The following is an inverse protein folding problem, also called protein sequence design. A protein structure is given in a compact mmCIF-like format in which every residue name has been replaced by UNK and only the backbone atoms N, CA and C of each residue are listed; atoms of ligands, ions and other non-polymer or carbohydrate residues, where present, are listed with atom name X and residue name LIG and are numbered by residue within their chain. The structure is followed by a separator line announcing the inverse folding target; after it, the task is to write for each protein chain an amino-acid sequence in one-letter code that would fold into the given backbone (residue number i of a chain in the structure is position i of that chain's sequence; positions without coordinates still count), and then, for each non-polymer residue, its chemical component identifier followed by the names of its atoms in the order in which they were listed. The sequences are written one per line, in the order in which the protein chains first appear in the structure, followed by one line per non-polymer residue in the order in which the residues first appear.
data_IF_922282051628
#
_entry.id   IF_922282051628
#
_cell.length_a   1.000
_cell.length_b   1.000
_cell.length_c   1.000
_cell.angle_alpha   90.00
_cell.angle_beta   90.00
_cell.angle_gamma   90.00
#
_symmetry.space_group_name_H-M   'P 1'
#
loop_
_entity.id
_entity.type
_entity.pdbx_description
1 polymer ?
#
# COMPACT_ATOMS: atom_id res chain seq x y z
N UNK A 1 -8.45 6.13 19.62
CA UNK A 1 -8.57 6.00 18.77
C UNK A 1 -7.40 6.66 17.86
N UNK A 2 -6.64 5.96 17.08
CA UNK A 2 -5.55 6.56 16.48
C UNK A 2 -6.68 6.83 15.21
N UNK A 3 -5.59 8.25 14.32
CA UNK A 3 -6.19 8.78 13.64
C UNK A 3 -5.89 8.00 12.16
N UNK A 4 -6.57 7.22 11.14
CA UNK A 4 -6.01 7.36 10.19
C UNK A 4 -5.62 8.30 9.33
N UNK A 5 -6.29 9.76 9.27
CA UNK A 5 -5.94 10.80 8.81
C UNK A 5 -4.32 11.23 9.06
N UNK A 6 -4.23 11.44 10.48
CA UNK A 6 -2.79 11.40 10.54
C UNK A 6 -1.59 10.53 9.97
N UNK A 7 -1.70 9.17 9.62
CA UNK A 7 -1.06 8.56 9.61
C UNK A 7 -0.51 8.75 7.90
N UNK A 8 -2.20 8.95 7.18
CA UNK A 8 -1.95 8.59 5.95
C UNK A 8 -0.98 10.78 5.30
N UNK A 9 -1.23 11.39 6.07
CA UNK A 9 -0.21 12.88 5.83
C UNK A 9 1.37 12.55 6.05
N UNK A 10 1.19 11.48 7.18
CA UNK A 10 2.47 11.51 7.53
C UNK A 10 3.52 10.80 6.46
N UNK A 11 2.53 9.55 6.05
CA UNK A 11 3.41 9.17 5.07
C UNK A 11 3.21 9.68 3.81
N UNK A 12 2.33 10.53 3.19
CA UNK A 12 2.36 10.73 2.00
C UNK A 12 3.91 12.08 2.14
N UNK A 13 3.68 13.25 2.99
CA UNK A 13 5.03 13.97 3.78
C UNK A 13 6.41 13.22 3.67
N UNK A 14 6.36 11.73 3.82
CA UNK A 14 7.89 10.93 3.39
C UNK A 14 7.52 10.43 2.49
N UNK A 15 6.94 9.85 1.22
CA UNK A 15 6.83 10.07 -0.11
C UNK A 15 7.16 10.81 -0.80
N UNK A 16 6.51 11.77 -0.59
CA UNK A 16 7.58 13.01 -1.38
C UNK A 16 8.15 13.97 -1.14
N UNK A 17 8.93 13.19 0.12
CA UNK A 17 10.53 13.67 0.38
C UNK A 17 10.44 15.04 1.49
N UNK A 18 9.65 15.09 1.42
CA UNK A 18 9.55 16.57 2.34
C UNK A 18 9.73 16.28 3.37
N UNK A 19 9.91 15.25 3.94
CA UNK A 19 10.57 14.96 5.32
C UNK A 19 11.20 13.42 5.58
N UNK A 20 11.78 13.39 6.46
CA UNK A 20 13.18 12.38 7.12
C UNK A 20 12.04 11.20 7.66
N UNK A 21 12.27 10.29 7.34
CA UNK A 21 11.50 8.51 7.13
C UNK A 21 11.35 8.59 9.21
N UNK A 22 12.34 8.54 9.80
CA UNK A 22 12.90 8.31 11.03
C UNK A 22 12.15 8.86 11.97
N UNK A 23 12.21 10.23 11.70
CA UNK A 23 11.83 11.31 12.33
C UNK A 23 10.31 11.40 12.72
N UNK A 24 9.45 11.44 11.84
CA UNK A 24 8.46 11.38 11.67
C UNK A 24 7.69 9.95 12.10
N UNK A 25 7.66 8.97 11.90
CA UNK A 25 6.43 8.14 12.54
C UNK A 25 7.29 7.87 14.12
N UNK A 26 8.16 8.66 14.82
CA UNK A 26 8.07 9.07 15.90
C UNK A 26 7.19 10.13 16.75
N UNK A 27 6.95 10.47 15.79
CA UNK A 27 5.29 11.64 16.07
C UNK A 27 4.57 11.09 16.36
N UNK A 28 3.61 10.32 15.49
CA UNK A 28 2.96 9.18 16.04
C UNK A 28 2.88 8.68 17.23
N UNK A 29 1.73 8.16 17.80
CA UNK A 29 1.89 7.59 18.89
C UNK A 29 2.50 5.91 19.08
N UNK A 30 3.78 5.73 20.07
CA UNK A 30 4.00 4.54 19.81
C UNK A 30 3.63 3.07 18.56
N UNK A 31 2.24 2.90 18.74
CA UNK A 31 2.09 1.66 18.86
C UNK A 31 1.21 2.00 17.08
N UNK A 32 0.94 3.53 16.70
CA UNK A 32 0.32 3.76 15.76
C UNK A 32 1.70 4.10 14.32
N UNK A 33 2.86 4.63 14.99
CA UNK A 33 3.98 4.81 14.04
C UNK A 33 4.87 4.05 13.47
N UNK A 34 4.53 2.38 14.51
CA UNK A 34 5.12 1.52 14.05
C UNK A 34 4.24 0.54 13.24
N UNK A 35 3.01 0.62 13.01
CA UNK A 35 2.13 -0.07 12.40
C UNK A 35 1.87 0.94 10.88
N UNK A 36 2.37 2.26 10.98
CA UNK A 36 2.31 2.89 9.57
C UNK A 36 4.43 2.46 9.11
N UNK A 37 4.86 2.68 9.85
CA UNK A 37 6.16 1.80 8.89
C UNK A 37 6.15 0.81 8.39
N UNK A 38 5.49 -0.34 9.33
CA UNK A 38 5.62 -1.82 8.94
C UNK A 38 4.95 -1.81 7.68
N UNK A 39 3.39 -1.07 7.40
CA UNK A 39 2.83 -1.12 6.23
C UNK A 39 3.58 -0.69 5.06
N UNK A 40 3.99 1.07 5.41
CA UNK A 40 4.68 1.18 4.53
C UNK A 40 6.09 0.91 3.82
N UNK A 41 6.46 -0.10 4.54
CA UNK A 41 8.08 -1.13 3.71
C UNK A 41 7.16 -2.16 2.59
N UNK A 42 5.96 -2.84 3.66
CA UNK A 42 4.89 -3.81 2.77
C UNK A 42 4.30 -3.37 1.49
N UNK A 43 4.11 -2.23 1.92
CA UNK A 43 3.50 -1.47 0.26
C UNK A 43 4.44 -1.26 -0.88
N UNK A 44 5.37 -0.68 -0.41
CA UNK A 44 6.57 -0.45 -1.10
C UNK A 44 7.25 -1.56 -1.74
N UNK A 45 7.29 -2.65 -0.95
CA UNK A 45 8.21 -4.00 -1.59
C UNK A 45 7.35 -4.61 -2.47
N UNK A 46 6.08 -4.67 -2.01
CA UNK A 46 4.76 -4.64 -3.06
C UNK A 46 4.82 -4.19 -4.42
N UNK A 47 4.85 -2.90 -4.19
CA UNK A 47 4.99 -1.80 -5.66
C UNK A 47 5.97 -2.50 -6.27
N UNK A 48 7.17 -2.62 -5.93
CA UNK A 48 8.68 -2.98 -6.41
C UNK A 48 8.41 -4.42 -6.90
N UNK A 49 7.62 -5.44 -6.33
CA UNK A 49 6.99 -6.50 -6.97
C UNK A 49 6.49 -6.43 -8.76
N UNK A 50 5.28 -5.94 -8.17
CA UNK A 50 4.33 -5.56 -9.25
C UNK A 50 5.02 -4.70 -10.82
N UNK A 51 6.15 -3.76 -10.08
CA UNK A 51 6.84 -3.36 -11.39
C UNK A 51 8.30 -4.13 -11.83
N UNK A 52 8.02 -5.38 -11.53
CA UNK A 52 9.19 -6.37 -11.79
C UNK A 52 9.37 -6.40 -12.70
N UNK A 53 10.25 -6.42 -13.78
CA UNK A 53 9.90 -7.40 -15.48
C UNK A 53 9.44 -8.89 -15.14
N UNK A 54 8.62 -9.31 -15.96
CA UNK A 54 7.93 -10.45 -16.13
C UNK A 54 6.95 -10.72 -14.83
N UNK A 55 6.42 -9.86 -13.86
CA UNK A 55 5.23 -10.22 -13.40
C UNK A 55 4.30 -10.23 -13.84
N UNK A 56 3.70 -11.27 -13.44
CA UNK A 56 2.40 -11.36 -13.46
C UNK A 56 1.37 -10.92 -12.74
N UNK A 57 0.44 -9.57 -12.78
CA UNK A 57 -0.68 -8.69 -11.12
C UNK A 57 -2.18 -9.48 -11.79
N UNK A 58 -2.85 -10.11 -10.38
CA UNK A 58 -3.91 -9.76 -10.51
C UNK A 58 -4.69 -9.32 -9.34
N UNK A 59 -5.65 -8.81 -9.23
CA UNK A 59 -6.19 -8.09 -7.54
C UNK A 59 -7.74 -7.78 -8.01
N UNK A 60 -8.33 -8.14 -6.42
CA UNK A 60 -10.02 -7.98 -6.18
C UNK A 60 -9.96 -7.63 -5.54
N UNK A 61 -10.81 -6.62 -5.26
CA UNK A 61 -11.90 -5.64 -4.88
C UNK A 61 -12.39 -6.84 -3.50
N UNK A 62 -12.20 -6.49 -2.27
CA UNK A 62 -13.18 -7.10 -1.57
C UNK A 62 -13.82 -6.61 -0.88
N UNK A 63 -15.27 -6.90 -0.35
CA UNK A 63 -16.91 -5.86 -0.25
C UNK A 63 -17.00 -4.67 -1.00
N UNK A 64 -18.14 -4.44 -0.65
CA UNK A 64 -18.62 -3.39 -1.66
C UNK A 64 -18.14 -1.63 -1.38
N UNK A 65 -17.49 -1.21 -2.54
CA UNK A 65 -16.63 -0.10 -2.29
C UNK A 65 -15.27 -0.21 -1.76
N UNK A 66 -14.47 -1.07 -2.18
CA UNK A 66 -13.24 -1.47 -1.78
C UNK A 66 -12.87 -0.84 -0.31
N UNK A 67 -13.46 -2.33 0.67
CA UNK A 67 -12.95 -2.50 1.68
C UNK A 67 -11.74 -3.08 2.16
N UNK A 68 -11.46 -3.84 1.01
CA UNK A 68 -10.17 -4.02 1.27
C UNK A 68 -9.37 -4.54 -0.28
N UNK A 69 -8.25 -4.46 -0.13
CA UNK A 69 -7.70 -5.29 -1.78
C UNK A 69 -7.24 -6.43 -1.08
N UNK A 70 -7.25 -7.41 -2.35
CA UNK A 70 -6.37 -8.37 -2.32
C UNK A 70 -5.44 -8.63 -3.47
N UNK A 71 -3.84 -8.32 -3.74
CA UNK A 71 -3.19 -8.21 -4.99
C UNK A 71 -2.31 -9.62 -4.96
N UNK A 72 -2.53 -10.04 -6.20
CA UNK A 72 -0.84 -11.34 -6.38
C UNK A 72 -0.26 -11.02 -7.39
N UNK A 73 0.71 -11.22 -6.92
CA UNK A 73 1.89 -11.10 -8.10
C UNK A 73 2.82 -12.30 -8.11
N UNK A 74 2.73 -12.88 -9.51
CA UNK A 74 3.41 -14.00 -9.95
C UNK A 74 4.68 -14.25 -10.53
N UNK A 75 5.71 -14.17 -10.56
CA UNK A 75 6.60 -13.70 -11.12
C UNK A 75 7.93 -15.03 -11.30
N UNK A 76 8.54 -15.79 -12.45
CA UNK A 76 9.66 -16.98 -11.84
C UNK A 76 8.79 -18.03 -11.35
N UNK A 77 8.01 -18.75 -11.18
CA UNK A 77 7.44 -19.77 -10.41
C UNK A 77 6.99 -19.15 -9.40
N UNK A 78 7.48 -18.05 -8.67
CA UNK A 78 7.38 -17.25 -7.92
C UNK A 78 5.91 -16.85 -7.30
N UNK A 79 4.95 -17.16 -6.17
CA UNK A 79 3.41 -16.40 -5.66
C UNK A 79 3.06 -15.65 -4.85
N UNK A 80 3.26 -13.80 -4.65
CA UNK A 80 3.21 -13.36 -3.27
C UNK A 80 1.70 -13.18 -3.20
N UNK A 81 0.72 -13.14 -2.69
CA UNK A 81 -0.71 -12.44 -2.32
C UNK A 81 -0.28 -11.84 -1.03
N UNK A 82 -1.12 -10.68 -1.03
CA UNK A 82 -0.88 -10.01 -0.01
C UNK A 82 -2.22 -9.17 -0.32
N UNK A 83 -2.87 -9.13 1.00
CA UNK A 83 -4.53 -8.45 1.46
C UNK A 83 -4.00 -7.09 1.85
N UNK A 84 -4.47 -5.83 1.44
CA UNK A 84 -4.05 -4.61 1.92
C UNK A 84 -6.27 -4.81 3.07
N UNK A 85 -5.58 -4.26 4.12
CA UNK A 85 -6.92 -3.27 4.65
C UNK A 85 -7.30 -1.77 3.80
N UNK A 86 -8.84 -2.03 3.94
CA UNK A 86 -8.89 -0.04 3.48
C UNK A 86 -7.90 1.00 3.41
N UNK A 87 -7.48 1.40 4.71
CA UNK A 87 -6.77 2.27 4.20
C UNK A 87 -5.68 2.08 3.74
N UNK A 88 -5.01 0.47 3.74
CA UNK A 88 -3.22 0.70 3.24
C UNK A 88 -3.69 0.52 1.28
N UNK A 89 -4.78 0.07 1.54
CA UNK A 89 -5.57 -0.20 -0.34
C UNK A 89 -5.70 1.47 -1.08
N UNK A 90 -6.18 2.11 -0.03
CA UNK A 90 -6.28 3.61 -0.87
C UNK A 90 -4.60 4.27 -0.17
N UNK A 91 -3.94 4.00 0.41
CA UNK A 91 -2.43 4.87 0.20
C UNK A 91 -2.05 4.43 -0.94
N UNK A 92 -2.01 2.71 -1.45
CA UNK A 92 -1.50 1.83 -1.91
C UNK A 92 -1.34 2.58 -3.51
N UNK A 93 -3.52 2.69 -3.75
CA UNK A 93 -3.74 3.06 -4.70
C UNK A 93 -3.51 4.72 -5.43
N UNK A 94 -3.86 5.56 -4.18
CA UNK A 94 -3.51 6.70 -4.65
C UNK A 94 -2.39 7.25 -3.93
N UNK A 95 -1.72 7.34 -3.28
CA UNK A 95 -0.66 7.81 -2.72
C UNK A 95 0.97 7.35 -3.28
N UNK A 96 0.91 5.73 -3.55
CA UNK A 96 2.42 5.05 -3.91
C UNK A 96 2.13 4.67 -5.40
N UNK A 97 1.05 5.43 -5.92
CA UNK A 97 0.74 5.09 -7.77
C UNK A 97 0.72 3.59 -7.85
N UNK A 98 0.21 2.99 -6.96
CA UNK A 98 -0.39 1.18 -6.99
C UNK A 98 -1.51 1.44 -8.49
N UNK A 99 -2.14 2.23 -8.03
CA UNK A 99 -3.46 2.59 -9.66
C UNK A 99 -2.81 2.20 -10.81
N UNK A 100 -1.93 2.98 -11.33
CA UNK A 100 -0.99 2.64 -12.69
C UNK A 100 0.00 1.58 -12.78
N UNK A 101 -0.05 0.52 -12.07
CA UNK A 101 0.48 -0.25 -12.41
C UNK A 101 -0.11 -1.62 -11.90
N UNK A 102 -1.21 -1.72 -11.43
CA UNK A 102 -2.50 -2.83 -12.00
C UNK A 102 -2.66 -2.80 -12.64
N UNK A 103 -3.22 -3.81 -13.25
CA UNK A 103 -3.76 -4.12 -14.67
C UNK A 103 -5.75 -3.83 -14.56
N UNK A 104 -5.81 -2.88 -15.64
CA UNK A 104 -7.39 -2.84 -15.86
C UNK A 104 -7.96 -3.72 -15.16
N UNK A 105 -8.39 -3.81 -14.37
CA UNK A 105 -9.66 -5.11 -13.48
C UNK A 105 -11.05 -4.68 -14.11
N UNK A 106 -11.77 -5.12 -14.87
CA UNK A 106 -13.46 -5.22 -14.98
C UNK A 106 -13.52 -6.27 -13.64
N UNK A 107 -13.97 -4.80 -12.69
CA UNK A 107 -14.52 -4.51 -11.64
C UNK A 107 -15.09 -3.33 -11.28
N UNK A 108 -15.71 -2.35 -11.32
CA UNK A 108 -16.04 -1.57 -11.08
C UNK A 108 -15.74 -1.12 -9.45
N UNK A 109 -14.76 -0.14 -9.81
CA UNK A 109 -14.02 0.77 -8.98
C UNK A 109 -15.33 2.05 -8.78
#
# INVERSE_FOLDING_TARGET
MVNEHEILEIIRAIHQGECSRNSNFERLSSGAGRRAHIAYNRLTSLLAEISGEGARVSFTSIGKGVHALAVCVERMGYTHRARLSRWEAAFFLDDLGGRELLPAGEGNL
#
